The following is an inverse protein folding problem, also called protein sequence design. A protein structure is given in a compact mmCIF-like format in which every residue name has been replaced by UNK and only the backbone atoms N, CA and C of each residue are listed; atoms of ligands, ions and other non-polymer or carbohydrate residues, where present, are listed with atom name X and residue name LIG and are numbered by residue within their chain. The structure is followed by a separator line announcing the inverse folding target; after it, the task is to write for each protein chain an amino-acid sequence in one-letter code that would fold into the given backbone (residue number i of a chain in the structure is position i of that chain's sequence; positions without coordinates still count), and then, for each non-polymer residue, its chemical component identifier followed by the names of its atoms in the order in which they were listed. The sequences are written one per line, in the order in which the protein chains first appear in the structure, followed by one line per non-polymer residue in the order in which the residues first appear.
data_IF_379627209029
#
_entry.id   IF_379627209029
#
_cell.length_a   1.000
_cell.length_b   1.000
_cell.length_c   1.000
_cell.angle_alpha   90.00
_cell.angle_beta   90.00
_cell.angle_gamma   90.00
#
_symmetry.space_group_name_H-M   'P 1'
#
loop_
_entity.id
_entity.type
_entity.pdbx_description
1 polymer ?
#
# COMPACT_ATOMS: atom_id res chain seq x y z
N UNK A 1 18.06 19.97 -1.92
CA UNK A 1 16.33 19.84 -1.96
C UNK A 1 15.26 18.22 -1.85
N UNK A 2 15.37 17.68 -0.97
CA UNK A 2 15.06 16.30 -1.04
C UNK A 2 13.63 16.22 -1.92
N UNK A 3 13.51 16.01 -3.28
CA UNK A 3 12.32 15.35 -3.71
C UNK A 3 11.72 14.75 -3.04
N UNK A 4 10.31 15.28 -2.70
CA UNK A 4 9.75 14.11 -1.63
C UNK A 4 8.97 13.65 -2.85
N UNK A 5 9.13 12.06 -2.91
CA UNK A 5 8.57 10.87 -3.77
C UNK A 5 7.20 11.42 -4.18
N UNK A 6 6.50 11.83 -5.21
CA UNK A 6 5.42 11.58 -5.56
C UNK A 6 4.60 10.55 -5.28
N UNK A 7 3.27 10.31 -5.16
CA UNK A 7 2.16 9.40 -4.65
C UNK A 7 2.51 8.84 -6.43
N UNK A 8 2.05 9.12 -7.45
CA UNK A 8 2.78 8.85 -9.06
C UNK A 8 4.06 7.99 -8.91
N UNK A 9 5.04 8.65 -8.68
CA UNK A 9 6.57 7.96 -8.56
C UNK A 9 6.21 6.34 -7.66
N UNK A 10 5.60 6.99 -6.12
CA UNK A 10 5.51 5.60 -5.53
C UNK A 10 4.63 4.89 -6.25
N UNK A 11 3.34 4.73 -6.93
CA UNK A 11 2.53 3.65 -7.39
C UNK A 11 3.34 3.19 -8.50
N UNK A 12 4.53 3.95 -9.40
CA UNK A 12 5.18 3.21 -10.53
C UNK A 12 6.09 2.16 -10.05
N UNK A 13 6.67 2.69 -8.99
CA UNK A 13 8.19 1.97 -8.57
C UNK A 13 7.30 0.41 -7.13
N UNK A 14 6.12 0.62 -7.46
CA UNK A 14 5.39 -0.29 -6.39
C UNK A 14 4.75 -1.23 -7.58
N UNK A 15 3.99 -0.81 -8.82
CA UNK A 15 3.61 -1.60 -10.19
C UNK A 15 4.71 -1.94 -10.30
N UNK A 16 6.33 -1.63 -10.32
CA UNK A 16 7.55 -2.72 -10.83
C UNK A 16 7.84 -3.41 -10.02
N UNK A 17 7.84 -3.35 -8.73
CA UNK A 17 7.85 -4.73 -8.09
C UNK A 17 6.81 -5.67 -7.78
N UNK A 18 5.83 -5.23 -8.52
CA UNK A 18 4.61 -6.36 -8.64
C UNK A 18 5.11 -6.98 -9.75
N UNK A 19 5.33 -6.44 -11.05
CA UNK A 19 5.98 -6.74 -12.15
C UNK A 19 6.71 -7.67 -11.86
N UNK A 20 7.56 -7.82 -11.26
CA UNK A 20 9.10 -8.24 -10.99
C UNK A 20 8.34 -9.64 -10.19
N UNK A 21 7.89 -9.35 -9.07
CA UNK A 21 7.62 -10.65 -8.17
C UNK A 21 6.81 -11.57 -9.27
N UNK A 22 5.49 -11.51 -10.26
CA UNK A 22 4.95 -12.49 -11.22
C UNK A 22 5.98 -12.77 -11.76
N UNK A 23 6.74 -11.81 -12.50
CA UNK A 23 7.92 -12.63 -13.56
C UNK A 23 8.76 -13.84 -12.82
N UNK A 24 9.36 -13.71 -12.11
CA UNK A 24 9.59 -14.22 -10.95
C UNK A 24 9.07 -15.76 -10.24
N UNK A 25 7.60 -15.66 -10.53
CA UNK A 25 6.90 -17.01 -10.62
C UNK A 25 6.02 -17.58 -11.55
N UNK A 26 6.71 -16.94 -13.02
CA UNK A 26 6.61 -17.31 -14.13
C UNK A 26 5.28 -16.83 -14.45
N UNK A 27 4.30 -16.29 -14.50
CA UNK A 27 2.97 -15.89 -14.77
C UNK A 27 2.70 -14.83 -15.76
N UNK A 28 2.13 -14.76 -16.49
CA UNK A 28 1.46 -14.10 -16.89
C UNK A 28 0.66 -13.25 -16.28
N UNK A 29 0.24 -11.82 -16.61
CA UNK A 29 -1.05 -11.05 -16.28
C UNK A 29 -2.17 -11.66 -16.15
N UNK A 30 -2.27 -12.71 -17.00
CA UNK A 30 -4.10 -13.04 -17.13
C UNK A 30 -4.20 -14.29 -16.26
N UNK A 31 -3.08 -15.12 -15.73
CA UNK A 31 -2.83 -15.88 -14.85
C UNK A 31 -2.52 -15.09 -13.50
N UNK A 32 -2.32 -14.19 -13.08
CA UNK A 32 -2.06 -13.52 -12.12
C UNK A 32 -3.45 -12.87 -12.08
N UNK A 33 -4.55 -12.14 -12.89
CA UNK A 33 -5.65 -11.99 -12.51
C UNK A 33 -6.79 -12.96 -12.31
N UNK A 34 -6.84 -13.81 -12.74
CA UNK A 34 -7.52 -15.39 -12.75
C UNK A 34 -7.19 -15.87 -11.60
N UNK A 35 -6.35 -16.07 -10.89
CA UNK A 35 -5.53 -16.78 -9.59
C UNK A 35 -6.17 -15.53 -8.22
N UNK A 36 -5.78 -14.30 -8.60
CA UNK A 36 -6.44 -12.98 -7.58
C UNK A 36 -7.88 -13.08 -7.84
N UNK A 37 -8.64 -13.63 -8.91
CA UNK A 37 -9.95 -13.43 -8.93
C UNK A 37 -10.20 -11.77 -8.75
N UNK A 38 -9.58 -11.22 -10.11
CA UNK A 38 -9.66 -9.76 -10.61
C UNK A 38 -9.95 -9.53 -11.70
N UNK A 39 -10.14 -8.10 -12.25
CA UNK A 39 -10.07 -8.09 -13.67
C UNK A 39 -8.85 -7.75 -14.70
N UNK A 40 -8.23 -8.43 -15.35
CA UNK A 40 -6.73 -8.39 -16.38
C UNK A 40 -6.39 -6.87 -16.36
N UNK A 41 -7.66 -6.05 -16.51
CA UNK A 41 -7.13 -4.16 -16.66
C UNK A 41 -6.76 -4.09 -15.08
N UNK A 42 -7.06 -4.90 -13.73
CA UNK A 42 -6.93 -3.83 -13.12
C UNK A 42 -5.25 -4.41 -12.66
N UNK A 43 -5.12 -5.70 -12.94
CA UNK A 43 -3.49 -6.16 -13.15
C UNK A 43 -2.53 -5.46 -14.08
N UNK A 44 -2.86 -4.99 -15.14
CA UNK A 44 -2.49 -4.13 -15.96
C UNK A 44 -2.54 -2.97 -15.69
N UNK A 45 -3.12 -2.03 -14.72
CA UNK A 45 -2.64 -0.44 -13.97
C UNK A 45 -2.00 -0.81 -12.61
N UNK A 46 -1.81 -1.64 -11.94
CA UNK A 46 -1.07 -2.31 -10.77
C UNK A 46 -0.09 -2.09 -11.59
N UNK A 47 0.64 -2.55 -12.25
CA UNK A 47 2.25 -2.69 -12.89
C UNK A 47 2.10 -1.41 -13.70
N UNK A 48 1.49 -0.67 -14.40
CA UNK A 48 1.77 0.39 -15.28
C UNK A 48 1.86 1.76 -13.42
N UNK A 49 1.35 1.39 -12.36
CA UNK A 49 1.43 2.74 -11.42
C UNK A 49 0.34 3.34 -11.81
N UNK A 50 -0.78 3.35 -13.01
CA UNK A 50 -1.94 3.51 -12.97
C UNK A 50 -2.94 4.07 -12.05
N UNK A 51 -3.04 3.14 -10.68
CA UNK A 51 -3.45 3.40 -9.92
C UNK A 51 -4.53 1.80 -10.14
N UNK A 52 -4.67 1.91 -8.97
CA UNK A 52 -5.93 0.63 -8.57
C UNK A 52 -6.50 1.07 -6.91
N UNK A 53 -7.79 -0.33 -6.98
CA UNK A 53 -7.91 -0.41 -5.47
C UNK A 53 -7.21 -1.18 -4.71
N UNK A 54 -7.69 -0.52 -3.50
CA UNK A 54 -6.85 -1.45 -2.73
C UNK A 54 -6.74 -2.77 -2.80
N UNK A 55 -8.21 -3.35 -2.28
CA UNK A 55 -8.95 -4.57 -2.79
C UNK A 55 -8.21 -5.59 -3.66
N UNK A 56 -8.12 -4.77 -5.17
CA UNK A 56 -6.78 -5.47 -6.16
C UNK A 56 -5.24 -5.44 -5.78
N UNK A 57 -5.07 -4.75 -4.88
CA UNK A 57 -4.12 -4.71 -4.69
C UNK A 57 -3.12 -5.95 -3.72
N UNK A 58 -4.00 -5.61 -2.50
CA UNK A 58 -4.02 -7.11 -1.02
C UNK A 58 -4.53 -8.78 -1.92
N UNK A 59 -5.62 -8.47 -2.91
CA UNK A 59 -5.83 -9.65 -3.61
C UNK A 59 -4.47 -10.39 -4.81
N UNK A 60 -4.09 -9.34 -5.36
CA UNK A 60 -2.52 -9.50 -6.02
C UNK A 60 -1.07 -10.03 -5.09
N UNK A 61 -1.06 -9.13 -4.15
CA UNK A 61 -0.29 -9.70 -2.91
C UNK A 61 -0.18 -10.90 -2.43
N UNK A 62 -1.67 -11.37 -1.82
CA UNK A 62 -1.60 -12.47 -1.45
C UNK A 62 -1.18 -13.79 -2.82
N UNK A 63 -1.84 -13.46 -3.47
CA UNK A 63 -1.32 -14.52 -4.91
C UNK A 63 0.10 -14.70 -5.11
N UNK A 64 0.38 -13.59 -4.84
CA UNK A 64 2.23 -13.15 -4.98
C UNK A 64 2.78 -13.70 -3.65
N UNK A 65 2.65 -13.76 -2.67
CA UNK A 65 2.84 -14.56 -1.61
C UNK A 65 3.90 -13.53 -0.99
N UNK A 66 3.13 -12.53 -1.17
CA UNK A 66 3.98 -10.93 0.01
C UNK A 66 2.67 -10.10 0.81
N UNK A 67 1.96 -10.95 0.92
CA UNK A 67 0.65 -10.15 1.92
C UNK A 67 1.31 -9.39 3.39
N UNK A 68 2.91 -10.21 3.42
CA UNK A 68 3.50 -9.95 4.78
C UNK A 68 3.76 -8.45 4.95
N UNK A 69 4.31 -8.03 3.13
CA UNK A 69 4.62 -6.61 3.17
C UNK A 69 3.39 -5.34 3.90
N UNK A 70 2.23 -6.13 3.63
CA UNK A 70 1.14 -4.80 4.76
C UNK A 70 1.01 -4.88 5.86
N UNK A 71 1.99 -6.22 6.89
CA UNK A 71 2.12 -5.74 8.08
C UNK A 71 3.47 -4.57 8.40
N UNK A 72 4.00 -4.57 7.32
CA UNK A 72 5.33 -3.62 7.80
C UNK A 72 5.17 -2.08 7.58
N UNK A 73 3.84 -1.89 7.27
CA UNK A 73 3.11 -0.39 7.15
C UNK A 73 2.74 -0.06 8.51
N UNK A 74 2.95 -0.93 9.15
CA UNK A 74 2.30 -0.14 10.59
C UNK A 74 3.66 -0.20 11.34
N UNK A 75 4.07 0.41 12.14
CA UNK A 75 5.01 1.00 13.06
C UNK A 75 5.46 -0.65 14.27
N UNK A 76 5.92 -1.39 14.20
CA UNK A 76 6.03 -2.22 15.06
C UNK A 76 6.59 -1.52 16.63
N UNK A 77 5.15 -1.42 17.55
CA UNK A 77 5.03 -1.09 18.43
C UNK A 77 6.32 -1.88 19.20
N UNK A 78 7.13 -1.14 19.28
CA UNK A 78 9.04 -1.23 20.24
C UNK A 78 8.22 -0.56 21.18
N UNK A 79 7.62 -1.68 22.30
CA UNK A 79 7.22 -0.86 23.75
C UNK A 79 8.81 0.00 24.31
N UNK A 80 9.11 0.59 24.50
CA UNK A 80 10.11 1.30 25.08
C UNK A 80 9.84 1.17 26.46
N UNK A 81 10.06 0.80 27.67
CA UNK A 81 9.43 0.66 28.62
C UNK A 81 9.54 2.16 29.89
N UNK A 82 10.55 3.02 29.10
CA UNK A 82 10.09 4.27 29.67
C UNK A 82 8.71 4.67 29.23
N UNK A 83 7.70 4.37 27.86
CA UNK A 83 6.61 4.99 27.82
C UNK A 83 5.84 4.55 28.26
N UNK A 84 5.71 3.55 29.17
CA UNK A 84 4.59 3.03 29.87
C UNK A 84 4.36 3.72 31.34
N UNK A 85 5.68 4.21 32.12
CA UNK A 85 5.92 5.29 32.69
C UNK A 85 4.59 7.00 32.88
N UNK A 86 4.55 7.05 31.06
CA UNK A 86 4.57 8.68 31.31
C UNK A 86 2.98 8.84 30.40
N UNK A 87 2.06 7.36 30.86
CA UNK A 87 0.99 7.53 29.97
C UNK A 87 -0.48 8.21 30.71
N UNK A 88 -0.69 9.32 30.62
CA UNK A 88 -1.79 9.85 30.72
C UNK A 88 -2.18 10.16 28.69
N UNK A 89 -2.96 9.83 28.65
CA UNK A 89 -3.84 9.90 27.70
C UNK A 89 -4.48 10.99 27.62
N UNK A 90 -4.14 12.27 26.91
CA UNK A 90 -5.09 13.76 26.77
C UNK A 90 -5.19 13.21 25.19
N UNK A 91 -6.71 12.78 24.66
CA UNK A 91 -6.93 12.84 23.38
C UNK A 91 -6.80 13.83 23.03
N UNK A 92 -6.25 14.10 21.97
CA UNK A 92 -6.51 15.20 20.91
C UNK A 92 -7.37 15.23 19.75
N UNK A 93 -8.73 15.53 19.49
CA UNK A 93 -9.51 15.86 18.70
C UNK A 93 -9.15 16.81 17.58
N UNK A 94 -9.17 16.29 15.98
CA UNK A 94 -8.59 17.41 15.47
C UNK A 94 -9.61 17.66 14.86
N UNK A 95 -10.03 19.28 14.65
CA UNK A 95 -11.32 20.23 14.62
C UNK A 95 -10.70 20.29 12.67
N UNK A 96 -11.60 20.41 11.87
CA UNK A 96 -11.93 20.72 10.64
C UNK A 96 -11.99 22.39 10.79
N UNK A 97 -11.47 22.88 10.19
CA UNK A 97 -11.51 24.42 10.18
C UNK A 97 -12.79 24.48 8.79
N UNK A 98 -13.78 24.85 9.10
CA UNK A 98 -15.12 25.28 8.00
C UNK A 98 -14.63 26.23 7.69
N UNK A 99 -14.24 26.06 5.87
CA UNK A 99 -13.93 27.65 5.64
C UNK A 99 -15.74 28.89 5.03
N UNK A 100 -14.84 29.59 5.88
CA UNK A 100 -15.77 30.60 5.58
C UNK A 100 -15.83 30.66 4.51
N UNK A 101 -17.38 30.38 3.43
CA UNK A 101 -18.04 31.25 2.57
C UNK A 101 -18.13 32.37 2.28
N UNK A 102 -17.74 33.20 2.09
CA UNK A 102 -18.40 34.78 1.56
C UNK A 102 -18.65 34.76 -0.33
#
# INVERSE_FOLDING_TARGET
MKIETTHREWEAELGQQLRVLRLRKNMDQLQLAERAGIALNAVKRLESGKGATLTSLIKALRTLDRDEWLGTLTPQVSISPMRMLKSKRVRQRVSRKRGISV
#
